data_IF_624196420140
#
_entry.id   IF_624196420140
#
_cell.length_a   1.000
_cell.length_b   1.000
_cell.length_c   1.000
_cell.angle_alpha   90.00
_cell.angle_beta   90.00
_cell.angle_gamma   90.00
#
_symmetry.space_group_name_H-M   'P 1'
#
loop_
_entity.id
_entity.type
_entity.pdbx_description
1 polymer ?
#
# COMPACT_ATOMS: atom_id res chain seq x y z
N UNK A 1 12.18 -2.09 -28.98
CA UNK A 1 12.15 -3.90 -28.76
C UNK A 1 11.55 -4.23 -27.02
N UNK A 2 10.62 -5.14 -27.07
CA UNK A 2 10.47 -6.27 -25.57
C UNK A 2 11.40 -7.01 -25.47
N UNK A 3 11.89 -7.56 -23.92
CA UNK A 3 12.50 -8.54 -23.53
C UNK A 3 11.33 -9.23 -22.40
N UNK A 4 11.49 -10.08 -21.74
CA UNK A 4 11.45 -10.58 -20.49
C UNK A 4 12.92 -11.03 -19.87
N UNK A 5 13.91 -11.18 -20.67
CA UNK A 5 14.97 -11.61 -20.33
C UNK A 5 16.20 -10.51 -20.82
N UNK A 6 16.48 -8.97 -20.60
CA UNK A 6 17.24 -8.35 -21.35
C UNK A 6 18.19 -8.43 -21.04
N UNK A 7 18.94 -9.21 -19.83
CA UNK A 7 20.27 -9.63 -19.75
C UNK A 7 20.82 -10.68 -20.31
N UNK A 8 19.91 -11.16 -21.32
CA UNK A 8 20.69 -12.14 -22.34
C UNK A 8 20.94 -11.85 -24.03
N UNK A 9 20.36 -10.43 -24.04
CA UNK A 9 20.84 -9.58 -25.38
C UNK A 9 22.00 -9.25 -25.62
N UNK A 10 22.63 -9.63 -26.81
CA UNK A 10 23.99 -9.16 -27.37
C UNK A 10 23.90 -7.31 -27.26
N UNK A 11 25.08 -6.91 -26.87
CA UNK A 11 25.32 -5.51 -26.42
C UNK A 11 24.89 -4.84 -27.76
N UNK A 12 25.21 -5.29 -29.04
CA UNK A 12 25.11 -4.70 -30.49
C UNK A 12 23.65 -4.66 -30.70
N UNK A 13 22.59 -5.27 -30.07
CA UNK A 13 21.12 -4.75 -30.73
C UNK A 13 20.27 -3.37 -29.85
N UNK A 14 20.87 -3.50 -28.33
CA UNK A 14 20.62 -2.41 -27.75
C UNK A 14 21.04 -1.39 -27.61
N UNK A 15 22.64 -1.15 -28.55
CA UNK A 15 23.09 0.09 -28.23
C UNK A 15 22.71 1.47 -29.25
N UNK A 16 23.16 2.78 -29.21
CA UNK A 16 22.58 3.76 -29.01
C UNK A 16 22.28 4.41 -30.73
N UNK A 17 21.50 4.69 -31.31
CA UNK A 17 21.34 4.27 -32.83
C UNK A 17 20.51 3.28 -33.62
N UNK A 18 20.46 1.81 -32.44
CA UNK A 18 19.53 0.65 -32.53
C UNK A 18 18.14 0.60 -31.74
N UNK A 19 18.41 1.14 -30.40
CA UNK A 19 17.43 1.12 -29.64
C UNK A 19 17.88 2.43 -28.45
N UNK A 20 16.91 3.62 -28.42
CA UNK A 20 17.44 4.85 -27.91
C UNK A 20 16.69 4.94 -26.54
N UNK A 21 15.17 4.30 -26.50
CA UNK A 21 14.70 4.21 -24.93
C UNK A 21 14.57 2.98 -24.76
N UNK A 22 14.53 2.40 -23.80
CA UNK A 22 13.59 1.18 -22.66
C UNK A 22 13.34 1.42 -21.48
N UNK A 23 12.15 0.94 -21.14
CA UNK A 23 11.12 0.54 -20.35
C UNK A 23 10.64 -0.23 -19.40
N UNK A 24 11.33 -0.60 -18.49
CA UNK A 24 10.86 -1.73 -17.44
C UNK A 24 9.36 -1.79 -17.45
N UNK A 25 8.49 -2.96 -17.52
CA UNK A 25 7.45 -3.15 -17.38
C UNK A 25 7.64 -4.36 -16.14
N UNK A 26 7.31 -3.89 -15.05
CA UNK A 26 6.77 -5.12 -14.00
C UNK A 26 5.31 -5.55 -14.32
N UNK A 27 5.06 -6.94 -13.64
CA UNK A 27 3.65 -7.17 -13.51
C UNK A 27 2.87 -6.25 -12.66
N UNK A 28 1.48 -5.86 -12.99
CA UNK A 28 0.31 -5.33 -12.45
C UNK A 28 -0.58 -6.29 -12.27
N UNK A 29 -1.22 -7.13 -11.67
CA UNK A 29 -2.24 -8.25 -11.75
C UNK A 29 -3.45 -7.16 -11.54
N UNK A 30 -3.38 -6.71 -12.80
CA UNK A 30 -4.72 -5.74 -12.94
C UNK A 30 -5.55 -5.61 -14.27
N UNK A 31 -5.91 -6.84 -14.39
CA UNK A 31 -7.47 -6.42 -16.19
C UNK A 31 -8.36 -6.87 -15.77
N UNK A 32 -9.02 -7.54 -14.78
CA UNK A 32 -10.37 -7.93 -14.22
C UNK A 32 -10.64 -7.06 -13.32
N UNK A 33 -10.00 -6.23 -12.88
CA UNK A 33 -10.02 -5.06 -11.52
C UNK A 33 -10.30 -3.90 -12.17
N UNK A 34 -10.57 -3.51 -13.64
CA UNK A 34 -10.33 -1.92 -13.60
C UNK A 34 -11.69 -1.87 -13.57
N UNK A 35 -13.10 -2.19 -14.27
CA UNK A 35 -14.14 -1.90 -13.73
C UNK A 35 -14.43 -2.27 -12.07
N UNK A 36 -13.71 -3.19 -11.45
CA UNK A 36 -13.37 -3.84 -10.11
C UNK A 36 -13.23 -2.35 -9.87
N UNK A 37 -12.00 -1.76 -9.94
CA UNK A 37 -11.34 -0.90 -9.10
C UNK A 37 -12.12 0.69 -9.15
N UNK A 38 -13.02 0.82 -10.36
CA UNK A 38 -13.75 2.21 -9.76
C UNK A 38 -14.78 2.01 -8.77
N UNK A 39 -15.59 0.75 -8.72
CA UNK A 39 -16.25 -0.01 -7.33
C UNK A 39 -15.52 -0.38 -5.95
N UNK A 40 -14.23 -0.69 -6.20
CA UNK A 40 -13.37 -1.26 -5.26
C UNK A 40 -12.55 0.42 -4.82
N UNK A 41 -12.63 0.90 -5.65
CA UNK A 41 -12.28 2.81 -5.24
C UNK A 41 -13.15 3.19 -4.71
N UNK A 42 -14.67 3.49 -4.72
CA UNK A 42 -15.88 3.76 -4.06
C UNK A 42 -15.82 3.38 -2.93
N UNK A 43 -16.04 1.90 -3.01
CA UNK A 43 -15.88 0.99 -1.55
C UNK A 43 -14.53 1.83 -0.26
N UNK A 44 -13.72 1.49 -1.37
CA UNK A 44 -12.38 2.47 -0.72
C UNK A 44 -12.19 3.46 -0.16
N UNK A 45 -13.12 4.05 -0.84
CA UNK A 45 -13.19 6.05 0.05
C UNK A 45 -14.14 5.67 0.81
N UNK A 46 -15.26 4.86 0.99
CA UNK A 46 -15.77 4.73 2.78
C UNK A 46 -15.25 3.98 3.17
N UNK A 47 -14.96 3.04 3.02
CA UNK A 47 -13.53 2.15 3.61
C UNK A 47 -12.43 3.38 4.41
N UNK A 48 -11.95 4.17 3.87
CA UNK A 48 -10.94 5.49 3.51
C UNK A 48 -11.44 6.56 5.35
N UNK A 49 -12.61 6.79 4.24
CA UNK A 49 -13.39 7.97 4.87
C UNK A 49 -14.18 7.10 6.64
N UNK A 50 -14.08 5.44 6.62
CA UNK A 50 -14.31 4.76 7.82
C UNK A 50 -12.90 4.94 8.77
N UNK A 51 -12.14 4.38 8.34
CA UNK A 51 -10.36 4.76 8.95
C UNK A 51 -10.21 6.32 9.25
N UNK A 52 -10.30 7.11 8.56
CA UNK A 52 -10.01 8.30 9.20
C UNK A 52 -10.54 8.24 10.29
N UNK A 53 -12.01 8.29 10.33
CA UNK A 53 -12.47 8.41 12.29
C UNK A 53 -12.61 7.52 12.76
N UNK A 54 -11.77 6.23 12.70
CA UNK A 54 -11.18 5.51 13.63
C UNK A 54 -9.70 5.69 13.88
N UNK A 55 -9.16 6.29 12.73
CA UNK A 55 -7.73 6.92 13.49
C UNK A 55 -7.88 8.45 14.14
N UNK A 56 -8.56 9.17 14.06
CA UNK A 56 -9.56 10.14 15.25
C UNK A 56 -9.50 9.86 16.48
N UNK A 57 -10.36 8.60 16.31
CA UNK A 57 -10.67 7.73 18.05
C UNK A 57 -9.06 7.30 18.53
N UNK A 58 -8.63 6.62 17.69
CA UNK A 58 -7.36 6.50 18.07
C UNK A 58 -6.41 7.26 18.67
N UNK A 59 -5.83 8.20 18.22
CA UNK A 59 -5.20 9.47 18.08
C UNK A 59 -5.84 10.16 19.48
N UNK A 60 -6.78 9.93 19.69
CA UNK A 60 -8.17 10.77 20.98
C UNK A 60 -7.22 10.10 22.15
N UNK A 61 -7.50 8.66 22.15
CA UNK A 61 -6.79 7.78 23.05
C UNK A 61 -5.49 7.74 23.62
N UNK A 62 -4.61 8.35 22.28
CA UNK A 62 -2.88 7.88 22.25
C UNK A 62 -2.23 8.97 23.84
N UNK A 63 -2.22 8.79 24.97
CA UNK A 63 -1.45 9.81 25.97
C UNK A 63 0.06 10.28 24.98
N UNK A 64 -0.17 11.94 24.95
CA UNK A 64 1.02 12.48 24.55
C UNK A 64 2.12 12.31 24.83
N UNK A 65 3.17 11.89 24.43
CA UNK A 65 4.52 11.51 24.82
C UNK A 65 5.05 10.03 25.61
N UNK A 66 4.17 9.41 25.27
CA UNK A 66 4.42 8.15 25.69
C UNK A 66 5.05 6.79 24.97
N UNK A 67 4.43 6.78 23.54
CA UNK A 67 5.04 5.93 22.57
C UNK A 67 5.70 6.63 21.43
N UNK A 68 6.78 6.01 20.69
CA UNK A 68 7.46 5.89 19.80
C UNK A 68 6.56 5.92 18.55
N UNK A 69 6.74 6.70 17.99
CA UNK A 69 5.94 5.76 16.26
C UNK A 69 5.96 4.55 15.43
N UNK A 70 7.51 4.20 16.02
CA UNK A 70 7.69 2.99 15.52
C UNK A 70 6.61 1.58 16.56
N UNK A 71 6.83 2.16 17.69
CA UNK A 71 5.87 0.98 18.77
C UNK A 71 4.35 1.18 18.07
N UNK A 72 3.55 2.28 17.85
CA UNK A 72 2.37 2.82 17.15
C UNK A 72 2.24 1.85 16.02
N UNK A 73 3.48 2.07 14.81
CA UNK A 73 3.59 1.35 14.01
C UNK A 73 3.58 0.11 13.65
N UNK A 74 4.44 -0.18 14.62
CA UNK A 74 4.27 -2.13 15.05
C UNK A 74 2.82 -2.70 15.24
N UNK A 75 2.10 -1.89 16.23
CA UNK A 75 0.71 -2.22 16.83
C UNK A 75 -0.27 -2.34 15.93
N UNK A 76 -0.14 -1.24 15.27
CA UNK A 76 -0.93 -1.30 14.20
C UNK A 76 -0.72 -2.38 12.71
N UNK A 77 0.49 -2.89 12.49
CA UNK A 77 0.94 -3.71 11.70
C UNK A 77 0.20 -5.12 12.66
N UNK A 78 -0.16 -4.97 13.47
CA UNK A 78 -0.15 -6.69 14.58
C UNK A 78 -2.09 -6.23 14.37
N UNK A 79 -2.76 -5.17 14.05
CA UNK A 79 -3.83 -5.54 13.67
C UNK A 79 -4.55 -4.98 12.77
N UNK A 80 -3.53 -5.43 11.44
CA UNK A 80 -3.40 -4.71 9.64
C UNK A 80 -4.84 -4.99 9.04
N UNK A 81 -5.63 -5.82 9.43
CA UNK A 81 -6.88 -6.23 8.95
C UNK A 81 -8.20 -6.04 9.73
N UNK A 82 -7.94 -5.67 11.05
CA UNK A 82 -8.64 -5.44 12.32
C UNK A 82 -8.50 -3.82 13.09
N UNK A 83 -9.03 -2.78 11.84
CA UNK A 83 -8.84 -1.57 12.97
C UNK A 83 -9.82 -1.28 14.10
N UNK A 84 -11.16 -2.31 14.09
CA UNK A 84 -11.81 -1.88 15.51
C UNK A 84 -11.30 -2.70 16.51
N UNK A 85 -10.84 -4.24 16.52
CA UNK A 85 -10.03 -4.64 17.44
C UNK A 85 -9.17 -4.06 18.57
N UNK A 86 -8.23 -3.42 17.32
CA UNK A 86 -6.86 -2.04 17.55
C UNK A 86 -7.55 -1.02 18.63
N UNK A 87 -8.97 -0.90 18.61
CA UNK A 87 -9.36 0.16 18.90
C UNK A 87 -9.89 -0.34 20.69
N UNK A 88 -10.42 -1.51 20.70
CA UNK A 88 -10.97 -2.30 21.80
C UNK A 88 -10.30 -2.66 22.73
N UNK A 89 -8.49 -3.30 21.85
CA UNK A 89 -7.83 -3.02 22.99
C UNK A 89 -7.22 -2.27 23.46
N UNK A 90 -7.02 -0.92 23.22
CA UNK A 90 -6.40 0.73 23.50
C UNK A 90 -7.99 0.46 24.59
N UNK A 91 -9.03 0.33 24.77
CA UNK A 91 -10.21 0.67 25.92
C UNK A 91 -9.92 -0.26 26.69
N UNK A 92 -9.65 -1.52 26.32
CA UNK A 92 -9.28 -2.62 27.59
C UNK A 92 -8.12 -2.68 28.38
N UNK A 93 -7.19 -1.80 27.90
CA UNK A 93 -5.64 -1.19 28.42
C UNK A 93 -5.88 -0.14 29.54
N UNK A 94 -7.14 0.20 29.60
CA UNK A 94 -7.28 1.04 30.95
C UNK A 94 -7.64 0.54 32.05
#
# INVERSE_FOLDING_TARGET
MTTNHREKLDEALIRPGRVDMSVEFSLVLAEEKAAEATATLALKKIEEAKLEKLGEEFAALIPTVTFSPAEIQGYLLKHKRDPEGALLEVYGST
#
